data_IF_523358377037
#
_entry.id   IF_523358377037
#
_cell.length_a   1.000
_cell.length_b   1.000
_cell.length_c   1.000
_cell.angle_alpha   90.00
_cell.angle_beta   90.00
_cell.angle_gamma   90.00
#
_symmetry.space_group_name_H-M   'P 1'
#
loop_
_entity.id
_entity.type
_entity.pdbx_description
1 polymer ?
#
# COMPACT_ATOMS: atom_id res chain seq x y z
N UNK A 1 -11.55 18.28 -4.20
CA UNK A 1 -13.19 17.78 -4.58
C UNK A 1 -14.16 18.61 -5.06
N UNK A 2 -14.48 19.27 -4.12
CA UNK A 2 -15.69 20.17 -4.45
C UNK A 2 -15.33 21.18 -5.58
N UNK A 3 -14.33 21.53 -5.96
CA UNK A 3 -13.74 21.85 -7.56
C UNK A 3 -13.87 21.06 -8.58
N UNK A 4 -14.02 20.29 -8.76
CA UNK A 4 -14.05 19.71 -9.32
C UNK A 4 -15.13 19.75 -10.62
N UNK A 5 -15.25 19.47 -11.78
CA UNK A 5 -16.01 20.78 -12.72
C UNK A 5 -17.61 19.62 -12.38
N UNK A 6 -18.68 20.47 -12.20
CA UNK A 6 -20.22 19.72 -12.06
C UNK A 6 -20.29 19.49 -10.49
N UNK A 7 -19.57 19.42 -9.84
CA UNK A 7 -19.16 19.06 -8.59
C UNK A 7 -20.12 19.28 -7.60
N UNK A 8 -20.67 20.97 -7.73
CA UNK A 8 -21.98 21.86 -7.34
C UNK A 8 -23.09 21.00 -7.24
N UNK A 9 -23.24 20.15 -8.54
CA UNK A 9 -24.59 19.58 -8.92
C UNK A 9 -24.73 18.10 -9.13
N UNK A 10 -23.58 17.58 -8.97
CA UNK A 10 -23.58 15.96 -9.31
C UNK A 10 -22.68 15.29 -7.76
N UNK A 11 -22.07 15.95 -6.97
CA UNK A 11 -21.27 15.79 -5.79
C UNK A 11 -21.93 15.99 -4.68
N UNK A 12 -22.11 14.85 -3.75
CA UNK A 12 -22.35 14.93 -2.02
C UNK A 12 -21.44 14.46 -1.49
N UNK A 13 -20.99 14.91 -0.32
CA UNK A 13 -19.91 14.15 0.69
C UNK A 13 -21.33 13.78 1.88
N UNK A 14 -20.22 12.72 2.10
CA UNK A 14 -21.02 12.16 3.37
C UNK A 14 -19.86 11.30 4.50
N UNK A 15 -20.40 12.05 5.42
CA UNK A 15 -19.35 11.36 6.77
C UNK A 15 -19.40 9.68 6.60
N UNK A 16 -18.36 8.64 6.43
CA UNK A 16 -18.75 7.53 6.57
C UNK A 16 -17.57 7.11 8.16
N UNK A 17 -17.43 5.79 8.72
CA UNK A 17 -16.42 5.22 9.95
C UNK A 17 -16.62 3.62 9.40
N UNK A 18 -15.35 3.39 8.97
CA UNK A 18 -15.33 1.60 8.44
C UNK A 18 -15.96 1.09 9.52
N UNK A 19 -15.61 1.08 10.96
CA UNK A 19 -15.79 0.45 12.00
C UNK A 19 -17.23 0.81 12.59
N UNK A 20 -17.75 1.76 12.83
CA UNK A 20 -18.98 2.15 12.90
C UNK A 20 -19.83 1.45 11.81
N UNK A 21 -21.04 0.22 12.50
CA UNK A 21 -22.37 0.13 11.73
C UNK A 21 -23.41 0.52 11.78
N UNK A 22 -23.94 1.25 9.97
CA UNK A 22 -24.34 1.90 9.71
C UNK A 22 -24.08 3.07 9.20
N UNK A 23 -23.06 3.52 9.42
CA UNK A 23 -21.98 4.81 8.97
C UNK A 23 -22.00 5.12 7.87
N UNK A 24 -22.59 3.94 6.19
CA UNK A 24 -22.52 4.87 4.78
C UNK A 24 -24.41 4.06 4.65
N UNK A 25 -25.01 4.03 5.71
CA UNK A 25 -26.66 3.80 5.04
C UNK A 25 -27.17 4.83 4.23
N UNK A 26 -26.73 6.35 5.09
CA UNK A 26 -27.73 7.57 4.20
C UNK A 26 -27.08 7.65 3.28
N UNK A 27 -25.47 7.56 2.56
CA UNK A 27 -24.94 7.72 1.50
C UNK A 27 -25.18 6.51 0.63
N UNK A 28 -26.01 5.53 0.76
CA UNK A 28 -25.68 3.98 -0.12
C UNK A 28 -27.41 4.48 -0.28
N UNK A 29 -28.08 4.92 0.60
CA UNK A 29 -29.60 4.83 -0.01
C UNK A 29 -29.71 5.55 -1.07
N UNK A 30 -30.64 4.72 -2.26
CA UNK A 30 -31.32 5.15 -3.68
C UNK A 30 -29.76 4.92 -4.66
N UNK A 31 -28.41 4.84 -4.20
CA UNK A 31 -27.39 4.22 -5.48
C UNK A 31 -28.19 2.83 -5.70
N UNK A 32 -27.83 2.93 -7.01
CA UNK A 32 -27.64 1.83 -8.11
C UNK A 32 -26.04 1.23 -8.00
N UNK A 33 -25.25 1.63 -7.43
CA UNK A 33 -23.61 1.15 -7.58
C UNK A 33 -23.51 1.15 -6.60
N UNK A 34 -21.73 0.77 -5.73
CA UNK A 34 -21.35 1.46 -5.06
C UNK A 34 -19.78 0.54 -5.31
N UNK A 35 -18.43 1.57 -5.10
CA UNK A 35 -17.34 1.56 -4.92
C UNK A 35 -16.61 1.42 -4.22
N UNK A 36 -16.37 0.56 -3.10
CA UNK A 36 -15.74 0.62 -2.12
C UNK A 36 -14.20 -0.02 -2.56
N UNK A 37 -13.94 2.05 -2.18
CA UNK A 37 -12.48 1.75 -2.77
C UNK A 37 -11.82 2.71 -0.93
N UNK A 38 -12.14 2.57 -0.18
CA UNK A 38 -11.55 3.12 0.84
C UNK A 38 -11.05 1.93 1.64
N UNK A 39 -9.63 2.18 2.19
CA UNK A 39 -8.97 1.13 3.32
C UNK A 39 -8.08 1.52 4.10
N UNK A 40 -7.92 1.40 5.28
CA UNK A 40 -6.30 1.76 6.02
C UNK A 40 -5.69 1.40 5.64
N UNK A 41 -4.58 2.42 5.82
CA UNK A 41 -3.21 2.57 4.87
C UNK A 41 -2.69 2.99 5.78
N UNK A 42 -2.15 2.21 6.79
CA UNK A 42 -1.21 3.00 7.99
C UNK A 42 -0.24 1.30 7.83
N UNK A 43 0.92 1.80 7.42
CA UNK A 43 2.17 0.06 7.49
C UNK A 43 3.19 0.23 8.59
N UNK A 44 2.96 1.37 9.42
CA UNK A 44 3.89 1.84 10.99
C UNK A 44 3.17 1.03 12.24
N UNK A 45 1.77 0.84 11.95
CA UNK A 45 0.66 0.80 13.14
C UNK A 45 1.24 -0.11 14.19
N UNK A 46 1.31 -0.02 15.08
CA UNK A 46 1.78 -0.96 16.25
C UNK A 46 0.71 -1.91 16.69
N UNK A 47 -0.85 -1.84 16.56
CA UNK A 47 -1.76 -2.84 16.90
C UNK A 47 -2.44 -3.14 15.39
N UNK A 48 -1.38 -3.99 14.51
CA UNK A 48 -2.41 -4.18 13.10
C UNK A 48 -3.84 -4.75 13.13
N UNK A 49 -3.59 -5.58 14.11
CA UNK A 49 -4.82 -6.46 14.06
C UNK A 49 -5.78 -5.47 14.50
N UNK A 50 -6.26 -4.25 15.43
CA UNK A 50 -7.16 -3.52 15.75
C UNK A 50 -7.26 -1.98 14.98
N UNK A 51 -6.78 -1.79 14.44
CA UNK A 51 -5.98 -0.50 14.20
C UNK A 51 -6.14 -0.54 12.12
N UNK A 52 -5.79 -2.19 11.26
CA UNK A 52 -5.58 -2.11 9.97
C UNK A 52 -6.71 -3.28 9.99
N UNK A 53 -6.35 -4.55 10.48
CA UNK A 53 -6.76 -5.68 9.55
C UNK A 53 -8.10 -5.52 10.06
N UNK A 54 -9.07 -5.60 11.26
CA UNK A 54 -10.66 -6.09 11.90
C UNK A 54 -11.02 -4.73 11.13
N UNK A 55 -10.87 -3.55 11.40
CA UNK A 55 -11.51 -2.60 10.49
C UNK A 55 -11.91 -2.34 9.12
N UNK A 56 -10.94 -3.12 8.25
CA UNK A 56 -10.89 -3.57 7.05
C UNK A 56 -12.02 -4.39 6.57
N UNK A 57 -12.09 -5.35 7.57
CA UNK A 57 -13.06 -6.99 7.69
C UNK A 57 -13.92 -6.20 7.75
N UNK A 58 -14.67 -5.48 8.66
CA UNK A 58 -15.69 -4.68 9.43
C UNK A 58 -16.70 -3.82 8.58
N UNK A 59 -15.46 -3.01 7.78
CA UNK A 59 -15.92 -1.79 6.60
C UNK A 59 -16.46 -2.96 5.52
N UNK A 60 -15.86 -3.74 4.93
CA UNK A 60 -16.57 -4.19 3.81
C UNK A 60 -17.65 -4.91 4.47
N UNK A 61 -17.67 -5.46 5.23
CA UNK A 61 -18.77 -5.68 5.88
C UNK A 61 -19.93 -4.79 5.83
N UNK A 62 -20.14 -4.23 6.78
CA UNK A 62 -20.59 -3.19 7.15
C UNK A 62 -21.14 -2.26 5.32
N UNK A 63 -20.29 -2.12 4.54
CA UNK A 63 -20.89 -1.66 3.09
C UNK A 63 -22.18 -2.78 2.51
N UNK A 64 -21.66 -3.89 3.00
CA UNK A 64 -22.51 -4.95 2.34
C UNK A 64 -23.73 -5.12 3.04
N UNK A 65 -23.84 -4.83 4.10
CA UNK A 65 -24.85 -4.44 5.30
C UNK A 65 -25.94 -3.50 4.73
N UNK A 66 -24.92 -2.55 4.11
CA UNK A 66 -26.02 -0.99 4.06
C UNK A 66 -26.52 -1.21 2.66
N UNK A 67 -25.62 -1.84 1.74
CA UNK A 67 -26.35 -2.20 0.42
C UNK A 67 -27.45 -2.52 0.54
N UNK A 68 -27.45 -4.06 1.02
CA UNK A 68 -28.48 -4.76 1.30
C UNK A 68 -29.81 -4.17 2.12
N UNK A 69 -29.54 -2.73 2.83
CA UNK A 69 -30.50 -2.13 3.49
C UNK A 69 -31.12 -1.27 2.31
N UNK A 70 -30.08 -0.83 1.58
CA UNK A 70 -30.85 -0.10 0.58
C UNK A 70 -31.46 -0.55 -0.59
N UNK A 71 -31.45 -2.32 -0.85
CA UNK A 71 -32.68 -2.57 -1.83
C UNK A 71 -32.13 -2.06 -3.23
N UNK A 72 -31.12 -1.16 -3.28
CA UNK A 72 -30.89 -0.62 -4.85
C UNK A 72 -29.85 -0.65 -5.43
N UNK A 73 -29.18 -1.14 -4.69
CA UNK A 73 -27.66 -1.17 -5.46
C UNK A 73 -27.68 -2.60 -6.20
N UNK A 74 -27.44 -2.24 -7.65
CA UNK A 74 -27.49 -3.73 -8.68
C UNK A 74 -26.09 -4.15 -8.42
N UNK A 75 -24.90 -3.68 -8.01
CA UNK A 75 -23.89 -4.35 -7.88
C UNK A 75 -22.52 -3.75 -7.11
N UNK A 76 -22.09 -4.42 -6.24
CA UNK A 76 -20.67 -3.68 -5.48
C UNK A 76 -19.44 -3.60 -6.38
N UNK A 77 -18.82 -2.98 -6.24
CA UNK A 77 -17.31 -2.85 -6.91
C UNK A 77 -15.96 -2.54 -5.80
N UNK A 78 -15.49 -3.58 -5.31
CA UNK A 78 -14.50 -3.70 -4.08
C UNK A 78 -13.17 -3.79 -5.37
N UNK A 79 -12.36 -2.46 -5.27
CA UNK A 79 -11.09 -2.59 -5.15
C UNK A 79 -10.16 -3.54 -3.83
N UNK A 80 -9.61 -4.45 -4.66
CA UNK A 80 -9.08 -5.55 -3.46
C UNK A 80 -7.54 -4.72 -4.26
N UNK A 81 -6.42 -5.90 -3.91
CA UNK A 81 -4.70 -5.50 -4.07
C UNK A 81 -4.47 -6.93 -4.51
N UNK A 82 -3.15 -6.64 -5.28
CA UNK A 82 -2.22 -7.30 -5.57
C UNK A 82 -1.18 -8.21 -4.32
N UNK A 83 -1.76 -7.69 -3.51
CA UNK A 83 -1.05 -8.64 -2.18
C UNK A 83 -1.98 -9.35 -1.84
N UNK A 84 -3.52 -9.33 -2.33
CA UNK A 84 -3.67 -10.78 -2.26
C UNK A 84 -3.62 -12.10 -3.02
N UNK A 85 -2.63 -11.72 -4.15
CA UNK A 85 -2.76 -12.42 -5.28
C UNK A 85 -0.90 -13.26 -4.96
N UNK A 86 0.13 -12.46 -5.36
CA UNK A 86 1.50 -13.35 -5.37
C UNK A 86 2.49 -12.78 -4.06
N UNK A 87 1.72 -12.60 -2.66
CA UNK A 87 2.53 -12.43 -1.48
C UNK A 87 2.64 -13.91 -0.92
N UNK A 88 4.15 -15.16 -1.14
CA UNK A 88 4.34 -15.86 -1.24
C UNK A 88 5.78 -16.67 -1.33
N UNK A 89 6.65 -17.51 -0.64
CA UNK A 89 7.66 -17.96 -0.44
C UNK A 89 8.40 -17.80 -2.03
N UNK A 90 7.89 -18.30 -2.70
CA UNK A 90 8.25 -18.28 -4.30
C UNK A 90 7.31 -17.92 -5.03
N UNK A 91 7.99 -16.91 -6.12
CA UNK A 91 7.00 -16.25 -7.12
C UNK A 91 6.66 -17.20 -8.29
N UNK A 92 5.52 -17.13 -8.66
CA UNK A 92 5.00 -18.01 -9.79
C UNK A 92 5.55 -16.84 -11.26
N UNK A 93 5.61 -17.45 -12.40
CA UNK A 93 6.34 -16.40 -13.58
C UNK A 93 4.73 -15.43 -13.87
N UNK A 94 3.69 -16.28 -13.47
CA UNK A 94 2.65 -15.67 -14.39
C UNK A 94 1.21 -15.70 -13.57
N UNK A 95 0.73 -14.76 -12.66
CA UNK A 95 -0.64 -14.74 -11.87
C UNK A 95 -1.71 -14.60 -12.54
N UNK A 96 -2.62 -15.46 -12.23
CA UNK A 96 -4.26 -15.17 -12.56
C UNK A 96 -5.14 -14.74 -11.52
N UNK A 97 -6.36 -14.54 -11.75
CA UNK A 97 -7.51 -14.62 -10.39
C UNK A 97 -7.59 -15.64 -9.69
N UNK A 98 -7.16 -16.79 -10.24
CA UNK A 98 -7.67 -18.32 -9.48
C UNK A 98 -6.18 -18.05 -8.23
N UNK A 99 -5.27 -17.54 -8.32
CA UNK A 99 -4.14 -17.24 -7.42
C UNK A 99 -4.80 -16.61 -5.94
N UNK A 100 -4.08 -16.99 -4.67
CA UNK A 100 -3.95 -15.92 -3.56
C UNK A 100 -2.81 -16.21 -3.17
N UNK A 101 -2.69 -15.01 -1.90
CA UNK A 101 -1.47 -15.09 -1.52
C UNK A 101 -1.01 -16.07 0.21
N UNK A 102 -0.88 -16.31 0.20
CA UNK A 102 0.01 -17.49 1.54
C UNK A 102 -0.20 -16.51 2.84
N UNK A 103 -1.03 -16.27 3.42
CA UNK A 103 -1.51 -15.96 4.55
C UNK A 103 -0.99 -16.37 5.68
N UNK A 104 0.06 -17.36 6.21
CA UNK A 104 0.71 -17.86 6.80
C UNK A 104 2.20 -17.05 6.57
N UNK A 105 2.89 -17.65 5.16
CA UNK A 105 3.77 -16.44 5.10
C UNK A 105 4.20 -15.14 5.53
N UNK A 106 2.65 -14.33 4.95
CA UNK A 106 2.54 -12.91 5.34
C UNK A 106 2.70 -12.76 6.90
N UNK A 107 2.06 -13.72 7.96
CA UNK A 107 1.86 -13.51 9.34
C UNK A 107 3.44 -13.88 10.15
N UNK A 108 3.94 -15.07 9.30
CA UNK A 108 5.82 -15.49 9.96
C UNK A 108 6.84 -14.47 9.40
N UNK A 109 6.42 -13.64 7.93
CA UNK A 109 7.76 -12.90 7.59
C UNK A 109 7.57 -11.49 7.72
N UNK A 110 5.90 -11.17 8.36
CA UNK A 110 5.97 -9.35 8.09
C UNK A 110 6.78 -8.89 7.57
N UNK A 111 6.88 -8.56 6.31
CA UNK A 111 7.24 -7.84 5.07
C UNK A 111 7.06 -6.48 5.28
N UNK A 112 7.46 -5.03 5.41
CA UNK A 112 7.17 -4.00 4.70
C UNK A 112 5.31 -4.24 3.76
N UNK A 113 4.32 -3.46 4.58
CA UNK A 113 3.13 -3.88 4.23
C UNK A 113 1.92 -5.16 4.50
N UNK A 114 2.74 -5.89 5.02
CA UNK A 114 2.16 -7.45 5.38
C UNK A 114 0.72 -7.34 6.62
N UNK A 115 0.89 -6.36 6.86
CA UNK A 115 -0.82 -6.01 7.64
C UNK A 115 -1.95 -5.58 6.91
N UNK A 116 -1.75 -4.65 5.44
CA UNK A 116 -2.20 -4.13 4.77
C UNK A 116 -2.39 -5.47 4.01
N UNK A 117 -1.44 -6.53 3.60
CA UNK A 117 -1.35 -7.93 2.68
C UNK A 117 -2.94 -8.76 3.37
N UNK A 118 -2.34 -8.95 4.36
CA UNK A 118 -3.25 -9.55 5.54
C UNK A 118 -4.84 -9.25 4.97
N UNK A 119 -4.96 -7.85 5.83
CA UNK A 119 -6.36 -7.34 6.03
C UNK A 119 -7.27 -7.61 4.70
N UNK A 120 -6.33 -7.40 3.03
CA UNK A 120 -7.26 -6.99 1.85
C UNK A 120 -7.31 -8.63 1.61
N UNK A 121 -6.32 -9.68 1.97
CA UNK A 121 -6.90 -11.05 1.76
C UNK A 121 -8.17 -11.48 2.48
N UNK A 122 -8.62 -11.10 4.26
CA UNK A 122 -9.17 -11.30 4.66
C UNK A 122 -10.77 -10.98 4.51
N UNK A 123 -10.37 -9.40 4.02
CA UNK A 123 -11.56 -8.33 3.88
C UNK A 123 -12.20 -8.81 2.21
N UNK A 124 -11.62 -9.30 1.51
CA UNK A 124 -11.74 -9.65 0.33
C UNK A 124 -12.73 -11.08 0.08
N UNK A 125 -12.19 -12.23 1.37
CA UNK A 125 -12.62 -13.66 1.55
C UNK A 125 -14.24 -13.43 2.21
N UNK A 126 -14.04 -12.46 3.34
CA UNK A 126 -15.00 -12.14 4.04
C UNK A 126 -16.35 -11.96 3.39
N UNK A 127 -15.89 -10.42 2.04
CA UNK A 127 -16.52 -10.29 1.34
C UNK A 127 -17.62 -11.37 0.19
N UNK A 128 -16.66 -12.25 -0.34
CA UNK A 128 -17.14 -13.07 -1.33
C UNK A 128 -18.22 -14.02 -0.59
N UNK A 129 -18.10 -13.90 0.70
CA UNK A 129 -18.69 -15.40 1.30
C UNK A 129 -19.88 -14.01 1.88
N UNK A 130 -19.86 -13.09 2.08
CA UNK A 130 -20.84 -12.50 2.59
C UNK A 130 -22.17 -11.92 1.89
N UNK A 131 -21.42 -11.72 0.37
CA UNK A 131 -22.32 -10.98 -1.10
C UNK A 131 -23.09 -12.23 -1.42
N UNK A 132 -22.68 -13.95 -1.03
CA UNK A 132 -23.12 -14.95 -1.62
C UNK A 132 -24.36 -15.10 -0.93
N UNK A 133 -24.25 -15.04 0.17
CA UNK A 133 -24.93 -15.06 1.52
C UNK A 133 -26.11 -14.75 1.42
N UNK A 134 -26.11 -12.79 1.03
CA UNK A 134 -27.07 -11.81 1.20
C UNK A 134 -27.63 -11.69 -0.26
N UNK A 135 -27.04 -12.61 -1.56
CA UNK A 135 -27.91 -12.21 -2.70
C UNK A 135 -27.03 -11.01 -3.49
N UNK A 136 -25.49 -10.33 -3.19
CA UNK A 136 -25.42 -9.09 -3.78
C UNK A 136 -23.91 -9.15 -4.84
N UNK A 137 -24.44 -9.00 -6.12
CA UNK A 137 -23.71 -8.71 -6.97
C UNK A 137 -22.21 -8.19 -6.90
N UNK A 138 -21.31 -9.00 -6.85
CA UNK A 138 -20.20 -8.70 -6.13
C UNK A 138 -19.27 -8.57 -7.24
N UNK A 139 -18.01 -7.42 -7.44
CA UNK A 139 -16.85 -7.40 -8.26
C UNK A 139 -15.88 -7.45 -7.44
N UNK A 140 -14.50 -8.23 -7.46
CA UNK A 140 -13.63 -7.26 -7.13
C UNK A 140 -12.36 -7.45 -8.03
N UNK A 141 -11.75 -6.09 -8.57
CA UNK A 141 -10.54 -5.57 -8.56
C UNK A 141 -9.24 -5.82 -8.12
N UNK A 142 -8.22 -6.04 -8.84
CA UNK A 142 -7.28 -6.27 -8.26
C UNK A 142 -5.59 -5.79 -9.15
N UNK A 143 -5.66 -4.36 -8.93
CA UNK A 143 -4.55 -3.18 -9.22
C UNK A 143 -3.58 -3.91 -8.82
N UNK A 144 -2.06 -3.78 -8.92
CA UNK A 144 -0.78 -3.96 -8.57
C UNK A 144 -0.54 -2.53 -8.26
N UNK A 145 0.57 -2.06 -8.74
CA UNK A 145 1.06 -0.54 -8.35
C UNK A 145 0.25 0.05 -9.18
N UNK A 146 -0.76 1.21 -8.30
CA UNK A 146 -1.26 2.01 -9.02
C UNK A 146 -0.52 3.67 -9.42
N UNK A 147 0.22 3.51 -10.29
CA UNK A 147 0.97 4.59 -11.04
C UNK A 147 0.43 5.58 -11.92
N UNK A 148 0.65 7.14 -11.69
CA UNK A 148 -0.14 8.19 -12.31
C UNK A 148 0.03 9.63 -11.97
N UNK A 149 -1.17 10.69 -12.68
CA UNK A 149 -1.37 11.81 -12.03
C UNK A 149 -2.34 11.58 -11.10
N UNK A 150 -2.42 12.90 -10.21
CA UNK A 150 -3.61 12.57 -9.14
C UNK A 150 -4.04 14.28 -8.49
N UNK A 151 -5.06 13.92 -7.80
CA UNK A 151 -5.95 15.64 -7.55
C UNK A 151 -5.60 15.54 -6.05
N UNK A 152 -5.04 14.82 -5.28
CA UNK A 152 -5.10 14.46 -3.84
C UNK A 152 -4.00 16.28 -3.85
N UNK A 153 -4.39 16.35 -2.07
CA UNK A 153 -3.09 17.65 -1.86
C UNK A 153 -1.63 16.76 -1.55
N UNK A 154 -1.68 15.73 -1.22
CA UNK A 154 -1.02 14.49 -0.26
C UNK A 154 -0.35 13.90 -1.55
N UNK A 155 0.80 13.56 -1.07
CA UNK A 155 1.79 12.33 -1.94
C UNK A 155 0.73 11.04 -1.31
N UNK A 156 0.41 10.15 -2.70
CA UNK A 156 -0.18 9.19 -2.84
C UNK A 156 0.56 8.14 -2.45
N UNK A 157 -0.25 6.97 -1.36
CA UNK A 157 0.94 6.17 -0.95
C UNK A 157 1.54 5.43 -1.62
N UNK A 158 1.11 4.63 -2.94
CA UNK A 158 1.69 4.22 -4.14
C UNK A 158 2.45 4.68 -4.74
N UNK A 159 2.43 5.87 -4.71
CA UNK A 159 3.82 6.66 -5.33
C UNK A 159 5.00 6.56 -4.54
N UNK A 160 4.92 6.80 -3.37
CA UNK A 160 6.16 6.54 -2.37
C UNK A 160 6.63 5.11 -2.97
N UNK A 161 6.38 4.44 -2.82
CA UNK A 161 6.64 2.81 -3.44
C UNK A 161 7.13 2.82 -4.76
N UNK A 162 6.54 3.61 -5.74
CA UNK A 162 6.65 3.66 -7.50
C UNK A 162 8.46 4.73 -7.57
N UNK A 163 8.42 5.95 -6.69
CA UNK A 163 9.54 6.51 -6.86
C UNK A 163 10.27 6.18 -5.71
N UNK A 164 10.44 5.10 -5.04
CA UNK A 164 11.12 4.72 -4.23
C UNK A 164 12.74 4.68 -4.50
N UNK A 165 13.35 4.94 -5.93
CA UNK A 165 14.28 4.78 -6.54
C UNK A 165 14.84 5.87 -6.46
N UNK A 166 13.86 7.77 -6.91
CA UNK A 166 14.29 8.46 -7.16
C UNK A 166 14.35 8.93 -5.55
N UNK A 167 13.31 8.62 -4.45
CA UNK A 167 13.65 9.36 -3.22
C UNK A 167 14.63 8.07 -2.07
N UNK A 168 15.43 7.18 -2.57
CA UNK A 168 16.10 6.30 -1.77
C UNK A 168 15.34 5.68 -0.83
N UNK A 169 14.33 5.50 -1.37
CA UNK A 169 13.81 4.75 0.13
C UNK A 169 13.89 3.11 0.18
N UNK A 170 14.96 2.41 0.13
CA UNK A 170 15.27 1.22 -0.24
C UNK A 170 14.12 0.00 0.33
N UNK A 171 13.68 0.58 1.30
CA UNK A 171 12.42 -0.44 2.32
C UNK A 171 10.75 -0.88 1.46
N UNK A 172 10.73 0.08 -0.03
CA UNK A 172 9.69 -0.58 -0.93
C UNK A 172 10.55 -1.06 -1.93
N UNK A 173 11.92 -1.02 -2.14
CA UNK A 173 12.38 -2.18 -3.32
C UNK A 173 11.66 -3.23 -3.49
N UNK A 174 11.57 -4.28 -2.00
CA UNK A 174 10.82 -5.22 -2.29
C UNK A 174 9.71 -5.73 -3.35
N UNK A 175 8.65 -4.69 -3.03
CA UNK A 175 7.58 -4.44 -3.65
C UNK A 175 7.69 -4.43 -5.34
N UNK A 176 8.79 -3.29 -5.85
CA UNK A 176 8.94 -3.07 -6.93
C UNK A 176 10.14 -4.08 -7.49
N UNK A 177 10.81 -4.86 -6.87
CA UNK A 177 11.89 -6.30 -7.35
C UNK A 177 11.07 -6.87 -8.31
N UNK A 178 10.25 -7.66 -8.56
CA UNK A 178 9.49 -7.75 -9.73
C UNK A 178 7.98 -7.04 -9.73
N UNK A 179 8.21 -5.99 -10.30
CA UNK A 179 7.21 -5.27 -10.23
C UNK A 179 5.87 -5.27 -11.46
N UNK A 180 4.87 -4.97 -11.09
CA UNK A 180 3.68 -4.68 -11.92
C UNK A 180 2.99 -3.59 -11.80
N UNK A 181 2.17 -2.94 -12.60
CA UNK A 181 1.90 -1.58 -12.77
C UNK A 181 0.60 -1.43 -13.41
N UNK A 182 -0.35 -0.57 -13.03
CA UNK A 182 -1.47 -0.02 -13.86
C UNK A 182 -1.68 1.04 -13.77
N UNK A 183 -1.54 2.31 -14.61
CA UNK A 183 -2.01 3.82 -14.98
C UNK A 183 -3.59 4.15 -13.87
N UNK A 184 -3.47 5.40 -13.23
CA UNK A 184 -4.55 5.64 -12.32
C UNK A 184 -5.64 5.10 -13.15
N UNK A 185 -5.67 6.44 -14.36
CA UNK A 185 -7.23 6.31 -15.16
C UNK A 185 -7.32 4.87 -15.49
N UNK A 186 -6.60 4.25 -16.14
CA UNK A 186 -6.93 2.90 -16.89
C UNK A 186 -7.32 1.99 -15.42
N UNK A 187 -7.20 2.12 -14.31
CA UNK A 187 -7.83 1.64 -13.39
C UNK A 187 -9.18 2.38 -12.88
N UNK A 188 -8.99 3.47 -13.12
CA UNK A 188 -10.52 3.98 -12.72
C UNK A 188 -11.58 3.48 -13.83
N UNK A 189 -11.47 3.57 -15.11
CA UNK A 189 -12.02 3.34 -16.03
C UNK A 189 -12.47 1.97 -16.50
N UNK A 190 -11.28 0.72 -15.29
CA UNK A 190 -12.00 -0.65 -15.54
C UNK A 190 -12.82 -0.53 -14.45
N UNK A 191 -12.86 -0.08 -13.45
CA UNK A 191 -13.75 -0.08 -12.07
C UNK A 191 -14.91 0.07 -12.74
N UNK A 192 -15.52 1.83 -13.74
CA UNK A 192 -16.57 1.80 -14.13
C UNK A 192 -17.06 0.74 -15.28
N UNK A 193 -15.99 0.23 -15.92
CA UNK A 193 -16.66 -1.03 -16.99
C UNK A 193 -16.81 -1.82 -16.62
N UNK A 194 -16.14 -2.86 -15.57
CA UNK A 194 -16.92 -3.96 -14.70
C UNK A 194 -18.39 -3.42 -14.04
N UNK A 195 -18.35 -2.41 -13.34
CA UNK A 195 -20.11 -2.21 -12.83
C UNK A 195 -20.92 -2.40 -14.20
N UNK A 196 -20.00 -1.46 -15.74
CA UNK A 196 -21.50 -1.13 -16.32
C UNK A 196 -21.83 -2.95 -17.00
N UNK A 197 -20.45 -3.74 -17.01
CA UNK A 197 -20.60 -4.90 -17.85
C UNK A 197 -21.61 -5.95 -17.52
N UNK A 198 -22.79 -6.34 -17.99
CA UNK A 198 -23.68 -7.13 -17.49
C UNK A 198 -23.04 -8.50 -17.06
N UNK A 199 -22.21 -8.87 -17.74
CA UNK A 199 -21.41 -10.03 -17.78
C UNK A 199 -19.94 -10.19 -16.32
N UNK A 200 -19.59 -9.18 -16.39
CA UNK A 200 -18.52 -9.00 -15.71
C UNK A 200 -19.26 -10.08 -14.09
N UNK A 201 -18.78 -10.63 -13.63
CA UNK A 201 -18.31 -11.73 -12.36
C UNK A 201 -17.16 -12.25 -11.82
N UNK A 202 -16.82 -12.46 -10.63
CA UNK A 202 -15.58 -12.94 -10.21
C UNK A 202 -14.75 -11.68 -9.48
N UNK A 203 -13.59 -12.17 -9.58
CA UNK A 203 -12.28 -10.98 -9.71
C UNK A 203 -11.97 -10.61 -10.57
N UNK A 204 -10.75 -9.46 -11.30
CA UNK A 204 -10.52 -9.41 -12.46
C UNK A 204 -9.26 -8.47 -11.89
N UNK A 205 -8.13 -8.93 -12.78
CA UNK A 205 -7.07 -8.50 -12.71
C UNK A 205 -6.53 -7.00 -13.48
N UNK A 206 -6.21 -6.15 -13.25
CA UNK A 206 -6.01 -4.65 -13.61
C UNK A 206 -4.83 -4.43 -13.74
N UNK A 207 -3.69 -5.11 -14.58
CA UNK A 207 -2.18 -4.83 -14.92
C UNK A 207 -2.29 -4.98 -15.99
N UNK A 208 -1.17 -3.37 -16.20
CA UNK A 208 -0.95 -3.68 -18.11
C UNK A 208 0.66 -3.62 -18.08
N UNK A 209 1.37 -3.36 -17.21
CA UNK A 209 3.25 -3.23 -17.49
C UNK A 209 3.49 -4.06 -16.37
N UNK A 210 4.92 -4.95 -16.28
CA UNK A 210 5.70 -4.97 -15.62
C UNK A 210 6.79 -5.13 -15.99
N UNK A 211 8.07 -5.25 -15.31
CA UNK A 211 9.28 -4.79 -14.76
C UNK A 211 10.17 -5.55 -13.72
N UNK A 212 11.25 -5.74 -13.78
CA UNK A 212 11.92 -5.51 -12.74
C UNK A 212 12.79 -4.65 -12.47
N UNK A 213 13.40 -4.34 -11.28
CA UNK A 213 13.74 -3.21 -10.31
C UNK A 213 14.69 -2.08 -11.86
N UNK A 214 15.43 -3.33 -11.91
CA UNK A 214 16.42 -2.86 -13.02
C UNK A 214 16.00 -1.97 -14.49
N UNK A 215 15.34 -2.97 -14.66
CA UNK A 215 14.38 -2.34 -15.80
C UNK A 215 13.90 -0.96 -15.62
N UNK A 216 13.12 -0.92 -14.35
CA UNK A 216 12.57 0.47 -14.18
C UNK A 216 13.29 1.15 -13.62
N UNK A 217 14.26 0.93 -13.38
CA UNK A 217 15.55 2.16 -12.78
C UNK A 217 16.50 2.08 -14.85
N UNK A 218 16.68 1.74 -15.25
CA UNK A 218 16.88 2.19 -16.50
C UNK A 218 15.72 2.70 -17.36
N UNK A 219 14.81 2.45 -17.13
CA UNK A 219 13.88 3.51 -17.88
C UNK A 219 13.78 5.20 -17.19
N UNK A 220 13.71 4.85 -15.25
CA UNK A 220 13.91 6.21 -15.03
C UNK A 220 15.77 7.53 -15.63
N UNK A 221 16.45 6.40 -14.98
CA UNK A 221 17.48 6.98 -15.83
C UNK A 221 17.29 7.72 -17.31
N UNK A 222 16.81 6.92 -18.23
CA UNK A 222 16.94 7.50 -19.91
C UNK A 222 15.91 8.80 -19.72
N UNK A 223 14.58 8.39 -18.81
CA UNK A 223 14.24 9.35 -19.24
C UNK A 223 13.87 10.69 -18.39
N UNK A 224 14.79 10.55 -17.49
CA UNK A 224 14.95 11.58 -16.10
C UNK A 224 16.02 11.78 -15.64
N UNK A 225 16.96 11.62 -16.34
CA UNK A 225 18.11 12.12 -16.43
C UNK A 225 18.68 13.02 -15.26
N UNK A 226 18.03 13.98 -14.51
CA UNK A 226 18.04 15.06 -13.67
C UNK A 226 17.92 14.02 -12.09
N UNK A 227 17.35 12.83 -12.03
CA UNK A 227 17.30 12.50 -10.88
C UNK A 227 18.83 11.48 -10.79
N UNK A 228 19.29 11.42 -9.73
CA UNK A 228 20.00 10.12 -9.50
C UNK A 228 19.20 8.99 -8.66
N UNK A 229 19.97 7.43 -9.42
CA UNK A 229 18.93 6.43 -9.66
C UNK A 229 20.15 5.41 -9.46
N UNK A 230 20.08 4.28 -8.27
CA UNK A 230 21.27 3.39 -8.33
C UNK A 230 21.22 2.70 -8.89
N UNK A 231 22.72 2.18 -9.34
CA UNK A 231 22.60 1.21 -10.30
C UNK A 231 23.11 -0.31 -9.89
N UNK A 232 23.15 -0.86 -8.80
CA UNK A 232 22.96 -2.01 -7.82
C UNK A 232 21.88 -1.54 -6.97
N UNK A 233 21.34 -2.60 -6.36
CA UNK A 233 20.54 -2.94 -5.27
C UNK A 233 21.07 -4.02 -4.15
N UNK A 234 20.99 -3.42 -3.04
CA UNK A 234 21.58 -4.56 -2.03
C UNK A 234 20.38 -5.76 -1.65
N UNK A 235 21.26 -6.52 -2.27
CA UNK A 235 20.70 -8.21 -1.86
C UNK A 235 19.32 -8.35 -2.86
N UNK A 236 19.42 -7.90 -4.30
CA UNK A 236 18.88 -7.79 -5.37
C UNK A 236 19.86 -8.32 -6.21
N UNK A 237 19.74 -9.78 -6.93
CA UNK A 237 20.52 -10.55 -8.02
C UNK A 237 20.08 -9.72 -9.29
N UNK A 238 21.22 -8.90 -10.48
CA UNK A 238 20.75 -9.05 -11.73
C UNK A 238 19.74 -9.26 -12.41
N UNK A 239 19.99 -10.47 -12.94
CA UNK A 239 19.65 -11.42 -13.67
C UNK A 239 18.19 -11.32 -12.69
N UNK A 240 16.64 -10.87 -13.09
CA UNK A 240 15.28 -11.66 -12.70
C UNK A 240 14.83 -11.77 -13.52
N UNK A 241 14.40 -13.06 -12.97
CA UNK A 241 12.77 -13.15 -13.97
C UNK A 241 11.90 -12.20 -13.48
N UNK A 242 11.22 -11.99 -14.52
CA UNK A 242 9.57 -11.17 -14.40
C UNK A 242 8.60 -11.99 -14.48
N UNK A 243 7.84 -11.09 -13.12
CA UNK A 243 6.58 -11.68 -12.94
C UNK A 243 5.50 -11.30 -13.45
N UNK A 244 4.66 -11.72 -13.98
CA UNK A 244 3.42 -11.03 -14.84
C UNK A 244 2.03 -11.34 -14.02
N UNK A 245 1.43 -10.29 -14.16
CA UNK A 245 -0.26 -10.39 -13.40
C UNK A 245 -1.21 -10.12 -15.25
N UNK A 246 -1.92 -11.41 -15.18
CA UNK A 246 -2.99 -11.85 -16.09
C UNK A 246 -3.71 -10.90 -16.22
N UNK A 247 -4.09 -9.76 -17.14
CA UNK A 247 -5.43 -9.25 -17.11
C UNK A 247 -6.28 -9.26 -18.20
N UNK A 248 -5.85 -10.76 -18.63
CA UNK A 248 -6.71 -11.23 -20.03
C UNK A 248 -7.89 -11.65 -19.67
N UNK A 249 -8.50 -12.02 -18.61
CA UNK A 249 -9.79 -11.87 -18.13
C UNK A 249 -11.01 -10.28 -18.21
N UNK A 250 -10.12 -9.89 -17.97
CA UNK A 250 -10.13 -8.43 -17.99
C UNK A 250 -10.59 -7.57 -19.73
N UNK A 251 -9.74 -8.31 -20.27
CA UNK A 251 -8.94 -7.88 -21.98
C UNK A 251 -10.03 -8.74 -22.64
N UNK A 252 -10.47 -10.00 -22.32
CA UNK A 252 -11.28 -10.75 -23.24
C UNK A 252 -13.00 -10.34 -23.35
N UNK A 253 -13.30 -9.78 -22.25
CA UNK A 253 -14.29 -8.76 -21.97
C UNK A 253 -14.62 -7.65 -22.78
N UNK A 254 -13.48 -7.01 -23.37
CA UNK A 254 -12.93 -5.87 -24.30
C UNK A 254 -12.37 -4.62 -23.54
N UNK A 255 -12.42 -4.46 -22.77
CA UNK A 255 -11.63 -3.52 -21.75
C UNK A 255 -9.84 -3.50 -22.81
N UNK A 256 -9.22 -1.76 -22.54
CA UNK A 256 -8.11 -1.66 -23.14
C UNK A 256 -7.42 -0.88 -22.17
N UNK A 257 -6.30 -1.51 -22.13
CA UNK A 257 -5.19 -0.46 -21.39
C UNK A 257 -5.10 0.78 -22.64
N UNK A 258 -5.02 2.05 -22.55
CA UNK A 258 -4.54 2.55 -22.99
C UNK A 258 -3.29 3.47 -22.58
N UNK A 259 -2.63 3.15 -21.85
CA UNK A 259 -0.95 4.49 -21.22
C UNK A 259 -0.60 3.01 -21.09
N UNK A 260 0.84 3.51 -21.32
CA UNK A 260 2.22 3.01 -21.46
C UNK A 260 3.15 3.16 -19.56
N UNK A 261 3.74 2.20 -19.30
CA UNK A 261 4.23 2.68 -18.24
C UNK A 261 5.27 3.89 -17.98
N UNK A 262 5.33 4.31 -19.12
CA UNK A 262 5.98 6.04 -19.15
C UNK A 262 5.43 6.70 -19.10
N UNK A 263 4.16 7.07 -19.48
CA UNK A 263 2.65 7.82 -19.09
C UNK A 263 2.93 7.66 -17.41
N UNK A 264 2.74 6.83 -17.15
CA UNK A 264 2.46 6.68 -15.61
C UNK A 264 2.97 7.73 -14.88
N UNK A 265 4.70 7.41 -15.06
CA UNK A 265 5.69 8.11 -14.53
C UNK A 265 5.85 9.39 -14.74
N UNK A 266 5.58 9.20 -15.80
CA UNK A 266 5.27 11.00 -16.63
C UNK A 266 4.55 11.73 -15.51
N UNK A 267 3.30 11.35 -15.62
CA UNK A 267 2.26 11.71 -14.57
C UNK A 267 2.01 11.87 -13.58
N UNK A 268 3.31 11.08 -12.83
CA UNK A 268 3.23 11.15 -11.41
C UNK A 268 4.20 11.69 -11.18
N UNK A 269 5.57 11.84 -11.76
CA UNK A 269 6.20 13.14 -11.46
C UNK A 269 6.35 14.38 -11.55
N UNK A 270 5.34 14.44 -12.91
CA UNK A 270 5.34 16.08 -13.18
C UNK A 270 4.01 16.59 -12.28
N UNK A 271 3.06 15.71 -11.88
CA UNK A 271 2.47 16.33 -10.33
C UNK A 271 2.77 16.26 -9.86
N UNK A 272 3.54 16.03 -9.11
CA UNK A 272 4.40 16.21 -7.61
C UNK A 272 5.01 17.11 -8.03
N UNK A 273 6.16 17.29 -8.95
CA UNK A 273 6.94 18.54 -9.18
C UNK A 273 6.05 19.84 -8.81
N UNK A 274 5.26 19.89 -10.10
CA UNK A 274 3.93 21.14 -9.97
C UNK A 274 3.25 21.10 -8.45
N UNK A 275 3.43 20.46 -7.49
CA UNK A 275 2.76 20.42 -5.97
C UNK A 275 3.66 20.71 -5.06
N UNK A 276 5.06 20.92 -5.79
CA UNK A 276 6.17 21.22 -4.82
C UNK A 276 7.04 19.38 -3.96
N UNK A 277 5.82 18.82 -4.01
CA UNK A 277 6.24 17.13 -3.01
C UNK A 277 7.25 16.47 -3.71
N UNK A 278 7.79 16.88 -5.08
CA UNK A 278 9.23 15.87 -5.46
C UNK A 278 10.45 17.15 -5.99
N UNK A 279 11.55 17.43 -5.50
CA UNK A 279 12.42 18.18 -6.05
C UNK A 279 12.52 18.01 -7.62
N UNK A 280 13.23 19.12 -8.20
CA UNK A 280 13.78 18.43 -9.56
C UNK A 280 14.72 18.02 -9.86
N UNK A 281 15.57 17.82 -8.97
CA UNK A 281 16.49 17.28 -9.52
C UNK A 281 17.33 16.08 -7.69
N UNK A 282 18.01 14.69 -7.81
CA UNK A 282 18.49 14.62 -6.76
C UNK A 282 20.26 14.39 -6.39
N UNK A 283 20.34 14.78 -7.90
CA UNK A 283 22.18 14.66 -8.06
C UNK A 283 22.65 15.39 -6.85
N UNK A 284 23.19 16.61 -6.89
CA UNK A 284 23.21 17.24 -5.80
C UNK A 284 23.26 16.50 -4.39
N UNK A 285 22.46 16.11 -3.98
CA UNK A 285 21.57 15.32 -2.98
C UNK A 285 22.77 14.09 -2.62
N UNK A 286 22.86 13.35 -3.86
CA UNK A 286 23.20 12.08 -3.91
C UNK A 286 25.03 12.32 -3.52
N UNK A 287 25.68 13.31 -4.42
CA UNK A 287 26.92 13.89 -4.68
C UNK A 287 27.23 14.39 -3.06
N UNK A 288 26.58 14.66 -2.21
CA UNK A 288 27.12 15.38 -0.54
C UNK A 288 27.00 14.00 0.09
N UNK A 289 26.02 12.78 0.21
CA UNK A 289 26.29 11.48 0.38
C UNK A 289 27.41 10.80 0.17
N UNK A 290 28.13 10.70 -0.99
CA UNK A 290 28.41 10.21 -1.49
C UNK A 290 30.16 11.07 -1.21
N UNK A 291 30.30 11.98 -1.01
CA UNK A 291 31.29 12.53 0.23
C UNK A 291 30.99 12.70 0.82
N UNK A 292 30.29 12.24 1.92
CA UNK A 292 30.26 11.99 3.47
C UNK A 292 30.66 10.42 4.05
N UNK A 293 30.17 9.86 2.51
CA UNK A 293 30.91 8.26 3.05
C UNK A 293 32.07 8.04 2.38
N UNK A 294 32.54 8.67 2.11
CA UNK A 294 34.11 9.08 1.59
C UNK A 294 35.26 9.46 2.33
N UNK A 295 34.99 10.30 3.44
CA UNK A 295 35.45 10.97 4.51
C UNK A 295 36.04 10.04 5.41
N UNK A 296 37.18 9.04 5.63
CA UNK A 296 37.75 8.16 6.51
C UNK A 296 37.31 8.45 7.66
N UNK A 297 37.06 8.39 8.64
CA UNK A 297 36.57 8.35 10.14
C UNK A 297 37.94 8.42 10.43
N UNK A 298 38.69 9.30 10.94
CA UNK A 298 40.51 9.71 11.85
C UNK A 298 40.05 8.70 12.99
N UNK A 299 40.28 7.59 12.98
CA UNK A 299 40.66 6.54 14.24
C UNK A 299 41.80 7.39 14.67
N UNK A 300 41.61 7.99 16.08
CA UNK A 300 42.82 8.30 16.73
C UNK A 300 43.01 7.61 17.89
N UNK A 301 44.36 7.14 17.71
CA UNK A 301 44.75 6.05 18.62
C UNK A 301 45.12 6.16 20.17
N UNK A 302 44.43 5.24 20.55
CA UNK A 302 44.48 5.33 22.33
C UNK A 302 46.44 5.27 22.50
N UNK A 303 46.55 6.56 23.20
CA UNK A 303 48.09 6.56 23.62
C UNK A 303 48.06 5.77 24.69
N UNK A 304 49.00 4.92 25.00
CA UNK A 304 48.91 3.97 26.45
C UNK A 304 48.94 4.32 27.34
N UNK A 305 48.22 4.21 28.54
CA UNK A 305 48.13 4.68 29.62
C UNK A 305 48.93 3.68 30.70
N UNK A 306 49.90 3.45 31.37
CA UNK A 306 49.96 2.87 32.38
C UNK A 306 49.25 2.60 33.40
N UNK A 307 48.82 1.07 33.80
CA UNK A 307 48.53 0.47 34.95
C UNK A 307 48.90 0.90 36.39
N UNK A 308 49.18 1.62 37.00
CA UNK A 308 49.47 1.69 38.77
C UNK A 308 48.24 0.44 39.60
N UNK A 309 48.70 -0.22 39.76
CA UNK A 309 47.65 -1.08 40.94
C UNK A 309 47.61 0.28 42.14
N UNK A 310 46.54 0.31 42.54
CA UNK A 310 46.12 0.69 43.89
C UNK A 310 45.17 -0.09 44.46
N UNK A 311 45.18 -1.11 45.42
CA UNK A 311 44.03 -1.64 46.17
C UNK A 311 43.51 -0.69 47.34
N UNK A 312 42.23 -0.80 46.80
CA UNK A 312 41.63 0.24 48.27
C UNK A 312 39.83 -0.93 48.68
N UNK A 313 39.75 -1.60 50.28
CA UNK A 313 38.69 -2.62 49.97
C UNK A 313 37.28 -2.40 50.00
N UNK A 314 36.47 -3.25 49.49
CA UNK A 314 35.00 -3.31 49.18
C UNK A 314 34.34 -2.88 50.85
N UNK A 315 33.30 -1.92 51.27
CA UNK A 315 32.73 -1.48 51.85
C UNK A 315 31.70 -1.77 51.42
N UNK A 316 30.33 -3.29 51.99
CA UNK A 316 28.81 -3.56 51.76
C UNK A 316 28.34 -2.32 52.68
N UNK A 317 27.29 -1.72 52.24
CA UNK A 317 26.09 -1.07 52.16
C UNK A 317 24.53 -1.66 52.25
N UNK A 318 23.61 -2.39 52.93
CA UNK A 318 22.27 -2.92 52.63
C UNK A 318 21.90 -1.91 52.11
N UNK A 319 20.57 -1.97 50.94
CA UNK A 319 19.45 -1.09 51.09
C UNK A 319 18.20 -1.62 51.84
N UNK A 320 17.91 0.07 52.32
CA UNK A 320 16.72 -0.06 53.05
C UNK A 320 15.17 -0.28 52.65
N UNK A 321 14.33 -1.12 53.44
CA UNK A 321 12.63 -1.40 52.66
C UNK A 321 12.02 -0.43 52.11
N UNK A 322 11.29 0.14 51.58
CA UNK A 322 10.51 0.59 51.38
C UNK A 322 8.95 0.11 51.39
N UNK A 323 8.22 0.10 52.54
CA UNK A 323 6.61 -0.08 52.87
C UNK A 323 5.69 0.17 51.68
N UNK A 324 5.10 -0.67 51.62
CA UNK A 324 4.05 -0.37 50.55
C UNK A 324 2.48 0.30 51.54
N UNK A 325 1.86 1.25 50.96
CA UNK A 325 1.14 1.85 51.83
C UNK A 325 -0.52 1.65 51.03
N UNK A 326 -0.99 0.57 51.12
CA UNK A 326 -2.58 0.33 50.35
C UNK A 326 -3.52 1.52 51.19
N UNK A 327 -3.90 2.46 49.87
CA UNK A 327 -4.98 3.03 50.16
C UNK A 327 -6.37 2.58 49.23
N UNK A 328 -7.38 2.14 50.62
CA UNK A 328 -8.85 1.60 49.59
C UNK A 328 -9.55 3.11 49.53
N UNK A 329 -10.25 2.93 48.27
CA UNK A 329 -10.74 3.98 48.22
C UNK A 329 -12.78 3.38 48.36
N UNK A 330 -13.44 3.92 48.94
CA UNK A 330 -14.80 2.89 48.74
C UNK A 330 -15.70 3.58 48.21
N UNK A 331 -17.04 2.49 47.18
CA UNK A 331 -18.05 3.03 46.83
C UNK A 331 -19.13 3.25 47.41
N UNK A 332 -19.58 4.18 46.67
CA UNK A 332 -21.30 4.75 46.98
C UNK A 332 -21.98 4.70 46.10
N UNK A 333 -22.87 4.06 46.37
CA UNK A 333 -24.40 3.96 45.50
C UNK A 333 -24.93 4.23 44.88
#
# INVERSE_FOLDING_TARGET
MLELPKADTNLTVWKGVMEEEGSFDEAIAGCEGVFHVATPMDFDSKDPENEVIKPTINGVLNIINSCVKAKTVKRLVFTSSAGTLNVQPQQKPVYDETCWSDLDFIYAKKMTGWMYFASKILAEKEAWKATKEKKIDFISIIPPLVVGPFITPTFPPSLITALSLITGNEAHYSIIKQGQYVHLDDLCEAHIFLYEHPKAEGRFICSSHHTTIHGLADMITHNWPEYYIPSQFKGIEKELAVVYFSSKKLQDMGFQFKYSLEDMYRGAIETLRKKGLLPYSTKEAAAIEEEQETVPLKVEEPTAIEQKQETVPLKFEEPTAIEQKQEVVPLKA
#
